data_IF_983175996274
#
_entry.id   IF_983175996274
#
_cell.length_a   1.000
_cell.length_b   1.000
_cell.length_c   1.000
_cell.angle_alpha   90.00
_cell.angle_beta   90.00
_cell.angle_gamma   90.00
#
_symmetry.space_group_name_H-M   'P 1'
#
loop_
_entity.id
_entity.type
_entity.pdbx_description
1 polymer ?
#
# COMPACT_ATOMS: atom_id res chain seq x y z
N UNK A 1 30.67 -13.15 -16.90
CA UNK A 1 29.62 -12.76 -16.97
C UNK A 1 29.31 -11.98 -15.14
N UNK A 2 29.59 -11.56 -14.94
CA UNK A 2 29.69 -10.76 -13.08
C UNK A 2 28.14 -11.21 -13.28
N UNK A 3 27.30 -11.99 -12.37
CA UNK A 3 26.31 -12.42 -11.46
C UNK A 3 26.28 -11.14 -10.74
N UNK A 4 24.99 -10.20 -11.02
CA UNK A 4 24.47 -9.24 -10.21
C UNK A 4 24.20 -9.82 -8.38
N UNK A 5 24.95 -9.38 -7.81
CA UNK A 5 24.73 -9.26 -6.30
C UNK A 5 23.24 -8.58 -5.93
N UNK A 6 21.96 -9.78 -6.06
CA UNK A 6 20.63 -9.24 -5.24
C UNK A 6 21.24 -9.11 -4.17
N UNK A 7 20.90 -7.97 -3.20
CA UNK A 7 20.82 -7.97 -1.50
C UNK A 7 19.73 -9.22 -1.05
N UNK A 8 20.56 -9.78 -0.62
CA UNK A 8 18.91 -11.06 0.65
C UNK A 8 17.90 -10.44 1.06
N UNK A 9 17.86 -9.11 0.96
CA UNK A 9 16.74 -8.52 1.75
C UNK A 9 15.56 -8.01 1.02
N UNK A 10 15.99 -7.84 -0.20
CA UNK A 10 14.71 -8.00 -1.34
C UNK A 10 13.94 -8.80 -0.53
N UNK A 11 12.87 -8.47 -0.48
CA UNK A 11 10.98 -9.80 -0.20
C UNK A 11 10.75 -9.67 -1.38
N UNK A 12 10.75 -10.30 -2.25
CA UNK A 12 9.90 -10.12 -3.49
C UNK A 12 8.66 -10.76 -3.13
N UNK A 13 7.36 -10.07 -3.92
CA UNK A 13 5.84 -10.79 -3.15
C UNK A 13 5.27 -11.19 -4.71
N UNK A 14 4.17 -11.74 -4.85
CA UNK A 14 3.63 -12.74 -5.74
C UNK A 14 2.67 -11.41 -5.83
N UNK A 15 1.75 -11.72 -6.62
CA UNK A 15 0.88 -10.23 -7.01
C UNK A 15 -0.46 -11.11 -5.93
N UNK A 16 -0.79 -11.71 -5.83
CA UNK A 16 -1.56 -12.07 -4.79
C UNK A 16 -1.01 -11.64 -3.48
N UNK A 17 0.18 -11.96 -2.93
CA UNK A 17 0.35 -11.52 -1.48
C UNK A 17 0.35 -10.01 -1.88
N UNK A 18 0.97 -9.54 -2.52
CA UNK A 18 0.55 -7.62 -2.50
C UNK A 18 -0.77 -7.52 -2.23
N UNK A 19 -2.04 -8.00 -3.32
CA UNK A 19 -3.04 -7.97 -2.92
C UNK A 19 -3.56 -8.37 -1.54
N UNK A 20 -3.53 -9.43 -1.09
CA UNK A 20 -3.45 -9.36 0.05
C UNK A 20 -2.94 -8.67 1.41
N UNK A 21 -2.01 -8.26 1.10
CA UNK A 21 -1.14 -7.27 1.98
C UNK A 21 -1.93 -6.04 1.86
N UNK A 22 -2.58 -5.69 0.76
CA UNK A 22 -3.06 -4.21 0.63
C UNK A 22 -4.61 -4.03 1.36
N UNK A 23 -5.21 -5.55 0.99
CA UNK A 23 -6.74 -5.98 1.97
C UNK A 23 -6.74 -5.47 2.93
N UNK A 24 -5.61 -6.49 3.63
CA UNK A 24 -5.47 -6.33 5.11
C UNK A 24 -5.10 -4.95 5.81
N UNK A 25 -4.11 -3.95 4.90
CA UNK A 25 -4.59 -2.26 5.27
C UNK A 25 -5.50 -1.89 4.89
N UNK A 26 -6.69 -2.26 4.21
CA UNK A 26 -7.82 -1.74 4.28
C UNK A 26 -8.44 -1.73 5.28
N UNK A 27 -8.48 -3.41 5.46
CA UNK A 27 -9.21 -3.94 7.06
C UNK A 27 -9.01 -3.19 8.18
N UNK A 28 -7.85 -2.77 8.30
CA UNK A 28 -7.06 -2.14 9.74
C UNK A 28 -8.09 -0.97 9.53
N UNK A 29 -7.69 -0.45 8.38
CA UNK A 29 -8.64 1.29 8.32
C UNK A 29 -10.11 1.32 8.77
N UNK A 30 -11.22 0.27 8.16
CA UNK A 30 -12.01 0.11 8.04
C UNK A 30 -12.64 -0.34 9.72
N UNK A 31 -11.14 -1.15 10.65
CA UNK A 31 -11.63 -1.08 11.91
C UNK A 31 -11.51 -0.10 12.59
N UNK A 32 -10.83 1.01 12.50
CA UNK A 32 -10.80 2.16 12.64
C UNK A 32 -11.95 3.09 12.82
N UNK A 33 -12.98 2.50 11.61
CA UNK A 33 -14.15 2.81 11.17
C UNK A 33 -14.39 4.62 10.33
N UNK A 34 -13.13 3.63 9.50
CA UNK A 34 -13.14 5.23 8.38
C UNK A 34 -13.05 4.47 6.95
N UNK A 35 -12.79 4.49 6.28
CA UNK A 35 -12.47 4.19 4.45
C UNK A 35 -11.46 5.03 4.12
N UNK A 36 -11.03 4.06 3.45
CA UNK A 36 -9.48 4.51 2.29
C UNK A 36 -10.24 5.84 1.82
N UNK A 37 -11.33 6.23 0.85
CA UNK A 37 -11.81 6.91 0.47
C UNK A 37 -11.65 8.65 1.68
N UNK A 38 -12.06 8.39 2.42
CA UNK A 38 -12.30 9.44 3.67
C UNK A 38 -11.00 9.94 3.90
N UNK A 39 -10.13 8.72 4.39
CA UNK A 39 -8.69 9.10 4.24
C UNK A 39 -7.86 9.82 3.10
N UNK A 40 -8.11 9.52 2.57
CA UNK A 40 -7.65 10.27 1.19
C UNK A 40 -8.21 11.50 1.34
N UNK A 41 -9.59 12.06 1.07
CA UNK A 41 -10.10 13.15 1.29
C UNK A 41 -9.52 14.00 2.82
N UNK A 42 -9.29 13.56 3.92
CA UNK A 42 -8.87 14.14 5.01
C UNK A 42 -7.57 14.50 4.67
N UNK A 43 -6.97 13.56 3.54
CA UNK A 43 -5.40 14.20 3.92
C UNK A 43 -5.21 15.10 2.89
N UNK A 44 -5.97 15.35 1.94
CA UNK A 44 -5.95 16.43 1.12
C UNK A 44 -6.16 17.81 2.26
N UNK A 45 -7.35 17.83 3.36
CA UNK A 45 -7.32 18.67 4.15
C UNK A 45 -6.64 18.87 4.99
N UNK A 46 -5.35 17.96 5.33
CA UNK A 46 -3.84 17.93 6.36
C UNK A 46 -4.55 17.47 7.88
N UNK A 47 -5.70 16.88 7.55
CA UNK A 47 -6.54 16.69 9.42
C UNK A 47 -6.28 15.03 9.52
N UNK A 48 -5.33 14.41 9.21
CA UNK A 48 -5.12 13.33 9.61
C UNK A 48 -4.36 13.02 10.81
N UNK A 49 -4.48 11.79 11.49
CA UNK A 49 -3.47 11.59 12.85
C UNK A 49 -2.45 10.75 12.13
N UNK A 50 -1.22 11.08 12.78
CA UNK A 50 -0.02 10.16 12.29
C UNK A 50 -0.10 8.69 12.02
N UNK A 51 -0.91 7.93 12.52
CA UNK A 51 -1.50 6.26 12.55
C UNK A 51 -1.77 6.45 11.42
N UNK A 52 -3.35 7.18 10.85
CA UNK A 52 -4.26 7.05 9.54
C UNK A 52 -3.45 7.41 8.53
N UNK A 53 -1.99 7.82 8.48
CA UNK A 53 -1.37 8.77 7.44
C UNK A 53 -0.31 7.46 7.07
N UNK A 54 0.04 6.70 8.01
CA UNK A 54 0.70 5.96 7.93
C UNK A 54 0.23 4.71 7.18
N UNK A 55 -1.06 4.17 7.61
CA UNK A 55 -2.10 3.27 7.06
C UNK A 55 -2.51 3.85 5.78
N UNK A 56 -2.69 4.91 5.16
CA UNK A 56 -3.26 5.80 3.75
C UNK A 56 -1.87 5.63 2.96
N UNK A 57 -0.44 5.54 3.23
CA UNK A 57 0.59 5.58 3.17
C UNK A 57 0.66 4.34 2.40
N UNK A 58 0.81 3.33 3.16
CA UNK A 58 1.18 1.73 3.29
C UNK A 58 0.13 1.38 1.93
N UNK A 59 -1.29 2.03 2.13
CA UNK A 59 -2.49 1.52 1.42
C UNK A 59 -1.99 2.07 -0.44
N UNK A 60 -1.60 3.10 -0.75
CA UNK A 60 -1.45 3.49 -1.75
C UNK A 60 0.13 3.19 -2.12
N UNK A 61 0.74 3.01 -1.43
CA UNK A 61 2.24 2.30 -2.24
C UNK A 61 1.40 1.00 -2.32
N UNK A 62 0.90 0.00 -1.63
CA UNK A 62 0.09 -1.17 -2.27
C UNK A 62 -0.49 -1.22 -3.62
N UNK A 63 -1.61 -0.29 -3.69
CA UNK A 63 -2.48 -0.13 -4.61
C UNK A 63 -1.65 0.38 -5.81
N UNK A 64 -0.55 0.83 -5.74
CA UNK A 64 -0.01 1.59 -6.92
C UNK A 64 1.26 0.15 -7.26
N UNK A 65 1.55 -0.81 -6.39
CA UNK A 65 2.25 -1.62 -6.95
C UNK A 65 1.51 -3.03 -7.50
N UNK A 66 0.36 -3.11 -6.97
CA UNK A 66 -0.59 -3.86 -7.82
C UNK A 66 -1.40 -3.33 -9.00
N UNK A 67 -1.14 -2.37 -8.97
CA UNK A 67 -1.78 -1.94 -10.51
C UNK A 67 -0.24 -1.57 -11.48
N UNK A 68 0.69 -1.80 -11.14
CA UNK A 68 1.68 -1.98 -11.73
C UNK A 68 1.60 -3.01 -12.14
N UNK A 69 1.56 -4.11 -11.40
CA UNK A 69 1.58 -5.92 -11.75
C UNK A 69 0.63 -6.43 -12.50
N UNK A 70 -0.76 -5.26 -12.57
CA UNK A 70 -1.24 -5.75 -13.41
C UNK A 70 -1.09 -5.31 -14.49
N UNK A 71 -0.89 -3.83 -15.03
CA UNK A 71 -0.28 -3.21 -16.21
C UNK A 71 -1.62 -2.28 -16.43
N UNK A 72 -1.89 -1.66 -15.43
CA UNK A 72 -2.65 -0.69 -15.20
C UNK A 72 -2.25 0.99 -15.35
N UNK A 73 -2.80 1.66 -15.72
CA UNK A 73 -2.18 3.14 -15.32
C UNK A 73 -2.02 3.44 -14.31
N UNK A 74 -1.18 3.90 -13.39
CA UNK A 74 -0.50 4.05 -12.07
C UNK A 74 -1.06 5.79 -11.64
#
# INVERSE_FOLDING_TARGET
MTAGFVPSNVRHWTLAEAVEARDRVAGKIEANGKSVKELRFRASEWSLSAEELNLLAEYERLERMVKFAKGESV
#
